data_IF_194988258058
#
_entry.id   IF_194988258058
#
_cell.length_a   1.000
_cell.length_b   1.000
_cell.length_c   1.000
_cell.angle_alpha   90.00
_cell.angle_beta   90.00
_cell.angle_gamma   90.00
#
_symmetry.space_group_name_H-M   'P 1'
#
loop_
_entity.id
_entity.type
_entity.pdbx_description
1 polymer ?
#
# COMPACT_ATOMS: atom_id res chain seq x y z
N UNK A 1 -21.95 -27.98 -11.71
CA UNK A 1 -22.91 -26.69 -12.34
C UNK A 1 -24.16 -26.00 -10.88
N UNK A 2 -24.11 -24.90 -10.69
CA UNK A 2 -25.38 -24.45 -9.93
C UNK A 2 -25.87 -23.39 -10.56
N UNK A 3 -27.12 -24.00 -11.56
CA UNK A 3 -27.78 -23.79 -12.65
C UNK A 3 -27.15 -23.44 -13.65
N UNK A 4 -27.06 -22.82 -14.91
CA UNK A 4 -26.28 -22.67 -15.78
C UNK A 4 -24.57 -22.21 -15.49
N UNK A 5 -24.30 -21.86 -14.23
CA UNK A 5 -22.83 -20.97 -13.83
C UNK A 5 -21.87 -22.34 -13.91
N UNK A 6 -20.62 -22.24 -14.45
CA UNK A 6 -19.31 -22.76 -14.21
C UNK A 6 -19.14 -22.73 -12.64
N UNK A 7 -17.94 -23.74 -12.25
CA UNK A 7 -17.24 -23.12 -10.99
C UNK A 7 -16.73 -22.05 -10.90
N UNK A 8 -15.71 -21.60 -12.30
CA UNK A 8 -14.77 -20.83 -12.59
C UNK A 8 -15.93 -19.13 -12.21
N UNK A 9 -16.97 -18.98 -12.81
CA UNK A 9 -17.93 -18.08 -12.58
C UNK A 9 -18.19 -17.67 -11.22
N UNK A 10 -18.51 -19.20 -9.97
CA UNK A 10 -18.72 -18.53 -9.04
C UNK A 10 -17.48 -18.02 -8.44
N UNK A 11 -16.14 -18.55 -8.81
CA UNK A 11 -14.98 -18.22 -8.13
C UNK A 11 -14.84 -16.90 -8.83
N UNK A 12 -14.97 -16.01 -9.79
CA UNK A 12 -14.54 -15.08 -10.28
C UNK A 12 -15.35 -13.88 -9.57
N UNK A 13 -17.07 -14.87 -9.23
CA UNK A 13 -17.75 -13.98 -8.56
C UNK A 13 -17.45 -13.49 -7.38
N UNK A 14 -16.60 -14.68 -6.67
CA UNK A 14 -16.73 -14.50 -5.14
C UNK A 14 -15.51 -13.86 -5.31
N UNK A 15 -14.27 -13.82 -5.99
CA UNK A 15 -13.30 -12.93 -6.16
C UNK A 15 -13.56 -11.79 -6.19
N UNK A 16 -14.25 -10.90 -7.42
CA UNK A 16 -14.91 -9.57 -7.24
C UNK A 16 -15.61 -9.13 -6.35
N UNK A 17 -16.81 -9.71 -5.48
CA UNK A 17 -17.48 -9.25 -4.53
C UNK A 17 -16.41 -8.78 -3.52
N UNK A 18 -15.50 -9.72 -3.26
CA UNK A 18 -14.43 -9.63 -1.47
C UNK A 18 -13.64 -8.25 -2.05
N UNK A 19 -13.25 -8.42 -3.44
CA UNK A 19 -12.21 -7.27 -3.75
C UNK A 19 -13.41 -5.81 -3.81
N UNK A 20 -14.40 -6.07 -3.79
CA UNK A 20 -15.54 -4.71 -4.00
C UNK A 20 -15.31 -4.38 -2.85
N UNK A 21 -15.99 -5.04 -1.94
CA UNK A 21 -15.90 -5.09 -0.31
C UNK A 21 -14.96 -4.02 0.10
N UNK A 22 -13.66 -5.16 0.08
CA UNK A 22 -12.39 -4.39 0.28
C UNK A 22 -12.42 -3.23 0.12
N UNK A 23 -11.90 -2.74 -1.17
CA UNK A 23 -12.08 -0.91 -1.69
C UNK A 23 -13.14 -0.53 -1.01
N UNK A 24 -14.55 -0.69 -0.75
CA UNK A 24 -15.15 0.06 -0.47
C UNK A 24 -15.12 0.53 1.33
N UNK A 25 -15.03 -0.65 1.83
CA UNK A 25 -14.11 -0.45 3.45
C UNK A 25 -12.66 0.69 3.40
N UNK A 26 -11.81 0.38 2.46
CA UNK A 26 -10.75 1.09 2.31
C UNK A 26 -10.90 2.38 1.95
N UNK A 27 -11.99 3.00 1.43
CA UNK A 27 -12.35 4.05 0.76
C UNK A 27 -13.22 5.19 2.16
N UNK A 28 -14.40 4.27 2.37
CA UNK A 28 -14.81 3.86 3.82
C UNK A 28 -13.71 5.04 4.76
N UNK A 29 -13.02 4.05 5.13
CA UNK A 29 -11.44 4.84 6.02
C UNK A 29 -10.97 5.81 5.69
N UNK A 30 -10.62 6.02 4.57
CA UNK A 30 -9.70 6.84 4.06
C UNK A 30 -10.94 8.10 4.24
N UNK A 31 -12.39 8.46 3.64
CA UNK A 31 -12.96 9.28 4.20
C UNK A 31 -12.98 9.48 5.58
N UNK A 32 -13.56 8.54 6.20
CA UNK A 32 -13.83 8.65 7.98
C UNK A 32 -12.47 9.33 8.41
N UNK A 33 -11.73 9.06 8.20
CA UNK A 33 -9.80 9.87 8.21
C UNK A 33 -10.19 11.29 8.03
N UNK A 34 -10.38 11.47 6.92
CA UNK A 34 -10.67 12.74 6.01
C UNK A 34 -11.51 13.53 6.75
N UNK A 35 -12.67 13.60 7.30
CA UNK A 35 -13.83 13.91 8.08
C UNK A 35 -13.13 14.14 10.02
N UNK A 36 -12.02 13.49 10.24
CA UNK A 36 -11.79 13.26 11.65
C UNK A 36 -11.01 14.36 11.52
N UNK A 37 -9.96 14.77 10.88
CA UNK A 37 -9.27 15.45 11.19
C UNK A 37 -9.07 17.02 10.51
N UNK A 38 -10.23 17.12 9.66
CA UNK A 38 -11.04 17.70 9.35
C UNK A 38 -11.40 18.74 10.88
N UNK A 39 -11.01 18.58 11.67
CA UNK A 39 -12.38 18.75 13.20
C UNK A 39 -11.14 19.36 13.70
N UNK A 40 -10.06 18.34 13.41
CA UNK A 40 -8.76 18.85 14.51
C UNK A 40 -7.96 20.25 13.61
N UNK A 41 -8.31 20.29 12.55
CA UNK A 41 -7.56 21.22 11.73
C UNK A 41 -8.46 22.42 11.59
N UNK A 42 -9.95 22.58 11.81
CA UNK A 42 -10.94 23.63 12.26
C UNK A 42 -10.58 24.29 13.24
N UNK A 43 -10.23 23.34 14.64
CA UNK A 43 -10.23 23.81 15.77
C UNK A 43 -8.75 23.74 16.46
N UNK A 44 -8.08 23.70 15.28
CA UNK A 44 -6.40 24.11 15.87
C UNK A 44 -6.24 25.73 16.27
N UNK A 45 -5.83 25.96 17.42
CA UNK A 45 -5.15 26.78 18.19
C UNK A 45 -3.72 27.38 17.31
N UNK A 46 -3.81 28.26 16.61
CA UNK A 46 -2.61 29.24 15.48
C UNK A 46 -1.46 29.83 16.22
N UNK A 47 -2.10 30.40 17.70
CA UNK A 47 -1.57 30.41 18.73
C UNK A 47 -0.65 29.72 19.60
N UNK A 48 -0.45 28.62 19.45
CA UNK A 48 -0.08 27.24 20.31
C UNK A 48 1.33 27.55 19.76
N UNK A 49 1.98 27.41 20.52
CA UNK A 49 3.55 27.41 20.38
C UNK A 49 4.16 26.13 19.43
N UNK A 50 3.66 25.19 19.67
CA UNK A 50 4.00 23.79 19.00
C UNK A 50 3.29 23.79 17.35
N UNK A 51 2.46 25.11 17.22
CA UNK A 51 1.82 24.23 16.19
C UNK A 51 2.60 25.80 15.17
N UNK A 52 3.05 27.04 16.00
CA UNK A 52 3.51 27.67 15.08
C UNK A 52 5.23 27.31 14.82
N UNK A 53 5.93 26.40 15.47
CA UNK A 53 6.79 26.02 15.86
C UNK A 53 6.56 24.50 14.25
N UNK A 54 5.48 24.28 13.69
CA UNK A 54 5.70 23.14 12.91
C UNK A 54 5.29 23.86 11.33
N UNK A 55 4.61 25.44 11.66
CA UNK A 55 4.54 26.33 10.44
C UNK A 55 5.84 26.71 10.24
N UNK A 56 6.62 26.71 11.01
CA UNK A 56 8.41 26.96 10.28
C UNK A 56 8.63 26.22 9.29
N UNK A 57 8.76 24.66 9.35
CA UNK A 57 8.87 23.68 8.79
C UNK A 57 8.07 23.95 7.86
N UNK A 58 6.36 23.52 7.80
CA UNK A 58 5.68 23.32 6.92
C UNK A 58 4.93 24.53 6.13
N UNK A 59 5.43 24.17 4.91
CA UNK A 59 4.87 24.86 3.91
C UNK A 59 3.55 24.89 3.98
N UNK A 60 2.35 25.82 3.20
CA UNK A 60 0.97 25.45 2.53
C UNK A 60 1.60 25.15 1.27
N UNK A 61 0.39 24.15 0.79
CA UNK A 61 -0.78 24.26 1.32
C UNK A 61 -0.94 22.69 2.10
N UNK A 62 0.05 22.39 3.08
CA UNK A 62 0.09 21.23 3.64
C UNK A 62 -0.58 21.67 5.26
N UNK A 63 -1.94 21.45 5.58
CA UNK A 63 -2.47 21.56 6.99
C UNK A 63 -1.81 21.01 7.70
N UNK A 64 -1.79 21.60 9.15
CA UNK A 64 -1.69 20.35 10.10
C UNK A 64 -3.04 20.54 11.50
N UNK A 65 -2.96 19.34 11.49
CA UNK A 65 -3.35 18.42 12.40
C UNK A 65 -2.48 18.49 13.86
N UNK A 66 -2.89 19.03 15.26
CA UNK A 66 -1.69 18.56 16.05
C UNK A 66 -3.15 17.76 17.03
N UNK A 67 -2.92 16.43 17.41
CA UNK A 67 -4.01 15.64 17.93
C UNK A 67 -3.50 14.88 19.42
N UNK A 68 -4.03 14.59 20.38
CA UNK A 68 -3.05 14.23 21.76
C UNK A 68 -3.35 12.97 21.60
N UNK A 69 -4.14 12.36 21.21
CA UNK A 69 -4.35 10.64 20.73
C UNK A 69 -3.52 9.91 20.00
N UNK A 70 -2.73 10.94 19.17
CA UNK A 70 -1.72 10.55 18.55
C UNK A 70 -0.13 10.39 18.67
N UNK A 71 0.69 9.10 18.51
CA UNK A 71 1.56 8.86 18.87
C UNK A 71 2.83 8.40 18.29
N UNK A 72 2.27 9.04 16.45
CA UNK A 72 3.62 9.31 15.64
C UNK A 72 3.11 10.10 14.65
N UNK A 73 4.15 11.28 14.75
CA UNK A 73 4.05 12.25 13.61
C UNK A 73 3.73 11.52 12.15
N UNK A 74 2.84 12.35 11.79
CA UNK A 74 3.09 11.48 10.16
C UNK A 74 1.88 12.38 8.84
N UNK A 75 2.76 12.78 7.51
CA UNK A 75 1.41 13.36 6.87
C UNK A 75 0.89 12.27 6.12
N UNK A 76 -0.32 13.05 5.79
CA UNK A 76 -1.38 11.83 5.50
C UNK A 76 -2.13 12.69 4.43
N UNK A 77 -3.40 12.35 3.64
CA UNK A 77 -4.30 12.63 2.18
C UNK A 77 -3.45 13.18 0.93
N UNK A 78 -3.95 12.28 0.62
CA UNK A 78 -3.47 12.31 -1.48
C UNK A 78 -3.61 13.86 -1.90
N UNK A 79 -4.98 14.23 -1.37
CA UNK A 79 -5.70 15.12 -2.23
C UNK A 79 -5.37 16.41 -1.22
N UNK A 80 -5.67 16.67 -0.35
CA UNK A 80 -5.48 17.50 0.58
C UNK A 80 -4.51 16.91 1.72
N UNK A 81 -3.11 17.64 1.95
CA UNK A 81 -1.85 16.70 2.75
C UNK A 81 -2.49 17.52 3.72
N UNK A 82 -2.55 16.63 4.81
CA UNK A 82 -2.48 17.29 6.02
C UNK A 82 -1.32 16.50 7.07
N UNK A 83 -0.25 17.21 7.86
CA UNK A 83 1.17 16.64 8.56
C UNK A 83 0.27 16.63 10.09
N UNK A 84 -0.09 15.17 10.49
CA UNK A 84 -0.95 14.98 11.73
C UNK A 84 0.42 14.76 12.79
N UNK A 85 0.33 15.59 14.23
CA UNK A 85 1.10 15.59 15.04
C UNK A 85 0.88 15.33 16.64
N UNK A 86 1.74 14.46 16.93
CA UNK A 86 0.99 14.01 18.61
C UNK A 86 1.02 15.67 19.40
N UNK A 87 0.34 15.57 20.68
CA UNK A 87 0.22 16.55 21.34
C UNK A 87 1.56 16.60 22.30
N UNK A 88 1.01 15.26 23.02
CA UNK A 88 1.97 14.70 24.28
C UNK A 88 3.15 13.91 24.32
N UNK A 89 3.93 14.35 23.11
CA UNK A 89 5.45 14.33 22.70
C UNK A 89 6.34 15.75 23.88
N UNK A 90 7.37 15.20 23.80
CA UNK A 90 8.00 16.23 24.46
C UNK A 90 9.46 16.39 23.67
N UNK A 91 9.41 16.82 22.79
CA UNK A 91 10.69 17.37 21.90
C UNK A 91 11.37 18.57 21.93
N UNK A 92 12.74 18.62 21.05
CA UNK A 92 13.34 19.51 20.63
C UNK A 92 12.75 20.37 19.57
N UNK A 93 13.37 21.48 19.48
CA UNK A 93 12.92 21.83 18.14
C UNK A 93 13.89 21.91 17.01
N UNK A 94 15.02 21.53 17.12
CA UNK A 94 15.78 20.15 16.08
C UNK A 94 15.54 18.85 16.06
N UNK A 95 14.78 18.13 16.98
CA UNK A 95 13.84 17.12 16.65
C UNK A 95 12.59 16.96 15.69
N UNK A 96 11.88 18.45 16.02
CA UNK A 96 10.93 18.72 15.77
C UNK A 96 10.99 18.80 13.87
N UNK A 97 12.13 19.82 13.71
CA UNK A 97 12.77 20.16 12.80
C UNK A 97 13.08 18.75 11.58
N UNK A 98 13.43 17.51 12.15
CA UNK A 98 13.98 16.56 11.63
C UNK A 98 12.95 15.81 11.11
N UNK A 99 12.01 15.74 12.21
CA UNK A 99 10.70 14.87 11.67
C UNK A 99 9.95 15.82 10.64
N UNK A 100 9.40 16.95 9.96
CA UNK A 100 9.20 18.06 9.65
C UNK A 100 9.90 17.65 8.22
N UNK A 101 10.86 17.57 8.11
CA UNK A 101 11.85 17.59 6.64
C UNK A 101 11.59 16.03 6.68
N UNK A 102 11.53 14.93 7.21
CA UNK A 102 10.97 13.64 7.00
C UNK A 102 9.80 13.73 6.45
N UNK A 103 8.75 13.73 7.25
CA UNK A 103 7.43 13.95 6.77
C UNK A 103 7.59 14.97 5.27
N UNK A 104 7.80 16.03 4.84
CA UNK A 104 7.69 16.77 3.94
C UNK A 104 8.70 16.22 2.64
N UNK A 105 9.16 15.05 3.09
CA UNK A 105 10.23 14.54 1.67
C UNK A 105 9.12 13.30 1.37
N UNK A 106 8.32 12.56 2.15
CA UNK A 106 6.90 11.92 1.59
C UNK A 106 6.20 12.48 0.98
N UNK A 107 5.81 13.91 1.09
CA UNK A 107 5.24 14.59 0.47
C UNK A 107 5.77 14.89 -1.15
N UNK A 108 6.78 15.47 -1.02
CA UNK A 108 7.37 15.93 -2.11
C UNK A 108 7.60 14.35 -3.17
N UNK A 109 8.00 13.51 -2.71
CA UNK A 109 8.28 12.14 -3.56
C UNK A 109 6.89 11.92 -4.25
N UNK A 110 5.83 12.06 -4.09
CA UNK A 110 4.48 11.56 -4.01
C UNK A 110 4.28 10.30 -3.56
N UNK A 111 4.77 9.58 -2.64
CA UNK A 111 4.96 8.69 -1.54
C UNK A 111 3.43 8.11 -1.15
N UNK A 112 2.77 9.32 -0.86
CA UNK A 112 1.10 8.87 -0.43
C UNK A 112 0.32 8.63 -1.46
N UNK A 113 0.67 8.67 -2.56
CA UNK A 113 0.06 8.27 -4.08
C UNK A 113 0.82 7.06 -3.98
N UNK A 114 1.50 6.50 -3.75
CA UNK A 114 2.29 5.60 -4.11
C UNK A 114 2.00 4.14 -3.23
N UNK A 115 1.73 4.92 -1.53
CA UNK A 115 1.00 4.06 -0.88
C UNK A 115 -0.39 4.11 -0.97
N UNK A 116 -0.98 4.38 -1.86
CA UNK A 116 -2.73 4.74 -2.01
C UNK A 116 -2.69 3.02 -2.89
N UNK A 117 -1.35 3.53 -4.08
CA UNK A 117 -1.89 2.30 -5.27
C UNK A 117 -1.80 1.06 -4.69
N UNK A 118 -0.78 0.82 -3.85
CA UNK A 118 -0.35 -0.41 -3.45
C UNK A 118 -1.69 -0.51 -2.40
N UNK A 119 -2.18 -0.42 -1.64
CA UNK A 119 -3.18 -0.52 -0.64
C UNK A 119 -3.86 -0.70 -1.97
N UNK A 120 -4.60 -0.31 -3.31
CA UNK A 120 -5.68 -0.92 -3.44
C UNK A 120 -5.32 -2.45 -4.20
N UNK A 121 -4.14 -2.52 -4.78
CA UNK A 121 -3.27 -3.35 -5.30
C UNK A 121 -3.65 -4.60 -4.27
N UNK A 122 -3.69 -4.39 -2.86
CA UNK A 122 -3.57 -5.39 -1.98
C UNK A 122 -5.16 -5.65 -1.95
N UNK A 123 -5.84 -4.69 -1.95
CA UNK A 123 -7.57 -4.88 -1.99
C UNK A 123 -8.01 -5.88 -2.86
N UNK A 124 -7.20 -5.78 -4.09
CA UNK A 124 -7.65 -6.72 -5.67
C UNK A 124 -7.19 -7.82 -5.17
N UNK A 125 -5.88 -7.70 -4.86
CA UNK A 125 -5.07 -9.68 -4.85
C UNK A 125 -4.82 -9.88 -3.31
N UNK A 126 -6.39 -9.38 -2.83
CA UNK A 126 -6.43 -10.15 -1.28
C UNK A 126 -6.51 -11.20 -0.54
N UNK A 127 -6.41 -12.44 -1.50
CA UNK A 127 -6.09 -13.62 -1.45
C UNK A 127 -4.62 -14.06 -1.90
N UNK A 128 -3.97 -13.25 -2.27
CA UNK A 128 -2.31 -13.47 -2.54
C UNK A 128 -1.39 -13.04 -1.68
N UNK A 129 -0.91 -13.68 -0.58
CA UNK A 129 -0.07 -13.54 0.61
C UNK A 129 1.31 -12.46 -0.42
N UNK A 130 1.96 -12.85 -1.05
CA UNK A 130 2.72 -12.03 -1.81
C UNK A 130 2.80 -10.50 -2.09
N UNK A 131 1.43 -9.59 -2.48
CA UNK A 131 1.35 -8.64 -2.32
C UNK A 131 1.74 -8.12 -1.01
N UNK A 132 1.08 -8.70 0.07
CA UNK A 132 1.12 -8.10 1.32
C UNK A 132 2.47 -7.91 1.84
N UNK A 133 3.77 -9.09 1.10
CA UNK A 133 5.01 -9.03 1.60
C UNK A 133 5.80 -7.72 0.61
N UNK A 134 5.39 -7.51 -0.43
CA UNK A 134 5.11 -6.00 -1.34
C UNK A 134 5.17 -5.26 -0.60
N UNK A 135 3.93 -4.95 -0.16
CA UNK A 135 3.57 -3.64 0.66
C UNK A 135 4.61 -3.56 1.83
N UNK A 136 4.71 -4.29 3.00
CA UNK A 136 5.44 -4.17 3.78
C UNK A 136 6.89 -3.55 2.99
N UNK A 137 7.59 -4.60 2.68
CA UNK A 137 9.11 -4.33 2.34
C UNK A 137 9.20 -2.74 0.92
N UNK A 138 8.35 -2.65 -0.09
CA UNK A 138 8.00 -1.04 -0.36
C UNK A 138 8.60 0.08 0.71
N UNK A 139 7.00 -0.26 1.41
CA UNK A 139 6.76 1.08 2.95
C UNK A 139 8.31 1.18 3.42
N UNK A 140 9.25 -0.62 3.95
CA UNK A 140 10.06 0.12 4.38
C UNK A 140 11.06 0.72 3.81
N UNK A 141 11.28 0.41 2.81
CA UNK A 141 12.13 1.26 1.29
C UNK A 141 12.17 2.47 1.37
N UNK A 142 10.84 2.95 1.55
CA UNK A 142 10.02 4.65 1.22
C UNK A 142 10.61 5.41 2.50
N UNK A 143 10.77 4.45 3.75
CA UNK A 143 11.07 4.80 5.01
C UNK A 143 12.83 5.38 4.87
N UNK A 144 13.24 3.96 4.70
CA UNK A 144 14.71 4.18 4.50
C UNK A 144 15.61 5.00 3.55
N UNK A 145 14.46 5.33 2.15
CA UNK A 145 15.01 6.23 1.44
C UNK A 145 14.79 7.85 1.49
N UNK A 146 14.31 8.17 2.63
CA UNK A 146 13.48 9.59 3.24
C UNK A 146 15.10 9.65 4.77
N UNK A 147 14.96 8.56 5.30
CA UNK A 147 16.05 8.92 6.39
C UNK A 147 17.49 8.92 5.82
N UNK A 148 17.95 8.45 4.66
CA UNK A 148 19.21 8.50 3.41
C UNK A 148 19.12 9.98 3.20
N UNK A 149 17.61 10.87 2.86
CA UNK A 149 18.12 11.61 1.91
C UNK A 149 18.08 12.98 3.01
N UNK A 150 17.42 12.76 4.29
CA UNK A 150 17.89 13.61 5.90
C UNK A 150 19.50 13.52 5.94
N UNK A 151 20.16 12.16 6.14
CA UNK A 151 21.88 12.12 6.27
C UNK A 151 22.46 13.01 4.95
N UNK A 152 22.03 13.55 3.92
CA UNK A 152 22.77 13.84 2.41
C UNK A 152 22.10 15.00 2.75
N UNK A 153 21.63 15.37 3.31
CA UNK A 153 20.97 17.06 3.27
C UNK A 153 21.10 17.97 4.19
N UNK A 154 21.09 17.32 5.88
CA UNK A 154 21.84 18.18 6.54
C UNK A 154 23.56 18.16 6.67
N UNK A 155 24.30 19.30 6.75
CA UNK A 155 25.36 19.30 7.31
C UNK A 155 25.26 19.00 8.62
N UNK A 156 26.55 18.06 8.53
CA UNK A 156 27.09 17.62 9.69
C UNK A 156 25.46 16.69 10.71
N UNK A 157 24.60 15.88 10.22
CA UNK A 157 24.05 14.80 10.40
C UNK A 157 24.61 13.83 11.36
N UNK A 158 23.66 14.07 12.83
CA UNK A 158 24.14 13.16 13.77
C UNK A 158 23.30 11.91 13.57
N UNK A 159 23.98 10.86 12.79
CA UNK A 159 23.07 9.29 12.49
C UNK A 159 22.93 8.61 14.17
N UNK A 160 23.47 9.11 15.46
CA UNK A 160 23.16 8.45 16.46
C UNK A 160 21.67 9.30 17.06
N UNK A 161 21.79 10.36 17.25
CA UNK A 161 21.01 11.77 17.77
C UNK A 161 19.55 11.04 16.92
N UNK A 162 19.72 11.03 15.58
CA UNK A 162 18.46 11.00 14.60
C UNK A 162 18.13 9.14 15.14
N UNK A 163 18.92 8.40 15.33
CA UNK A 163 18.40 7.03 15.66
C UNK A 163 17.47 6.97 17.10
N UNK A 164 18.26 8.14 17.55
CA UNK A 164 17.37 7.94 19.26
C UNK A 164 15.68 8.59 18.95
N UNK A 165 16.08 9.61 18.39
CA UNK A 165 14.69 10.11 18.00
C UNK A 165 13.61 9.25 17.29
N UNK A 166 13.91 8.36 16.32
CA UNK A 166 13.33 7.24 16.17
C UNK A 166 12.72 6.33 17.16
N UNK A 167 13.52 6.01 17.91
CA UNK A 167 13.32 5.25 18.89
C UNK A 167 12.34 5.56 20.25
N UNK A 168 12.54 7.11 20.17
CA UNK A 168 11.60 7.91 20.99
C UNK A 168 10.38 7.72 20.98
N UNK A 169 9.99 7.97 19.84
CA UNK A 169 8.76 7.96 19.27
C UNK A 169 8.11 6.94 18.58
N UNK A 170 9.00 5.77 18.41
CA UNK A 170 8.45 4.32 18.66
C UNK A 170 8.14 3.69 20.16
N UNK A 171 8.79 4.16 21.00
CA UNK A 171 8.29 3.90 22.52
C UNK A 171 7.07 4.78 23.17
N UNK A 172 7.18 5.86 22.33
CA UNK A 172 5.73 6.66 22.43
C UNK A 172 4.73 5.38 22.00
N UNK A 173 4.57 5.04 20.42
CA UNK A 173 3.47 4.25 20.16
C UNK A 173 3.37 3.09 21.07
N UNK A 174 4.52 2.43 21.89
CA UNK A 174 3.76 1.47 22.51
C UNK A 174 3.16 1.80 24.09
N UNK A 175 3.57 2.57 24.30
CA UNK A 175 2.80 3.28 25.99
C UNK A 175 1.28 3.64 25.54
N UNK A 176 0.92 3.61 24.98
CA UNK A 176 -0.54 4.52 24.45
C UNK A 176 -1.43 2.81 24.50
N UNK A 177 -1.96 2.61 25.82
CA UNK A 177 -2.91 1.59 25.19
C UNK A 177 -4.63 1.78 25.27
N UNK A 178 -4.66 2.95 24.62
CA UNK A 178 -5.71 3.78 24.95
C UNK A 178 -6.88 3.31 23.70
N UNK A 179 -7.76 2.22 23.73
CA UNK A 179 -8.29 1.36 23.05
C UNK A 179 -9.39 1.99 21.80
N UNK A 180 -9.24 3.36 22.15
CA UNK A 180 -10.97 3.92 21.09
C UNK A 180 -10.03 4.54 19.91
N UNK A 181 -8.75 4.89 20.09
CA UNK A 181 -8.15 5.43 19.06
C UNK A 181 -7.63 4.85 18.18
N UNK A 182 -7.19 3.70 18.52
CA UNK A 182 -6.20 2.80 17.82
C UNK A 182 -6.78 2.31 16.50
N UNK A 183 -8.35 2.14 15.98
CA UNK A 183 -8.37 1.92 14.69
C UNK A 183 -8.79 3.21 13.60
N UNK A 184 -8.80 4.65 14.20
CA UNK A 184 -8.36 5.71 13.21
C UNK A 184 -6.63 5.91 13.00
N UNK A 185 -6.25 5.66 13.97
CA UNK A 185 -4.80 5.78 14.86
C UNK A 185 -3.70 4.80 13.92
N UNK A 186 -4.48 3.57 13.62
CA UNK A 186 -4.01 2.03 12.90
C UNK A 186 -3.80 2.76 11.21
N UNK A 187 -5.04 3.70 10.46
CA UNK A 187 -4.87 4.18 9.27
C UNK A 187 -4.63 4.98 9.01
N UNK A 188 -3.36 6.23 9.91
CA UNK A 188 -2.37 7.05 10.03
C UNK A 188 -1.47 6.41 9.73
N UNK A 189 -0.96 4.97 10.86
CA UNK A 189 0.11 4.57 11.98
C UNK A 189 0.05 3.04 10.81
N UNK A 190 -0.23 2.93 9.67
CA UNK A 190 -0.16 2.08 9.04
C UNK A 190 1.51 1.38 8.58
N UNK A 191 2.26 2.26 8.83
CA UNK A 191 3.33 1.54 9.12
C UNK A 191 3.77 1.42 10.93
N UNK A 192 2.77 0.17 10.80
CA UNK A 192 3.22 -0.82 12.40
C UNK A 192 4.62 -1.08 12.35
N UNK A 193 5.68 0.04 12.40
CA UNK A 193 6.68 -0.79 13.14
C UNK A 193 7.38 -1.54 13.62
N UNK A 194 6.99 -2.50 12.98
CA UNK A 194 7.76 -4.06 13.86
C UNK A 194 8.61 -3.87 13.75
N UNK A 195 9.42 -4.22 15.45
CA UNK A 195 10.40 -3.82 15.62
C UNK A 195 11.47 -4.56 14.72
N UNK A 196 11.34 -5.40 14.11
CA UNK A 196 12.40 -5.58 12.38
C UNK A 196 12.43 -4.16 11.46
N UNK A 197 11.48 -3.86 11.16
CA UNK A 197 11.51 -2.77 10.97
C UNK A 197 12.26 -1.21 11.23
N UNK A 198 12.23 -1.09 12.12
CA UNK A 198 12.68 -0.27 13.20
C UNK A 198 14.21 -0.77 13.19
N UNK A 199 14.77 -1.57 13.62
CA UNK A 199 16.25 -2.56 13.87
C UNK A 199 16.55 -2.25 12.19
N UNK A 200 15.97 -2.53 10.88
CA UNK A 200 16.22 -2.06 9.49
C UNK A 200 16.93 -0.92 9.31
N UNK A 201 15.75 -0.20 9.58
CA UNK A 201 16.09 1.21 9.31
C UNK A 201 17.53 2.06 10.25
N UNK A 202 17.41 1.56 11.96
CA UNK A 202 18.46 1.94 12.62
C UNK A 202 19.99 1.28 12.31
N UNK A 203 20.06 0.43 11.91
CA UNK A 203 20.83 -0.50 11.25
C UNK A 203 21.28 -0.01 9.77
N UNK A 204 20.92 0.47 8.62
CA UNK A 204 20.96 0.93 7.57
C UNK A 204 21.77 2.60 7.78
N UNK A 205 20.62 3.02 8.61
CA UNK A 205 21.91 4.56 8.67
C UNK A 205 22.71 4.50 9.42
N UNK A 206 23.14 3.60 10.34
CA UNK A 206 24.26 3.69 11.26
C UNK A 206 25.55 2.85 10.25
N UNK A 207 24.77 2.12 9.41
CA UNK A 207 26.16 1.63 8.63
C UNK A 207 26.23 2.47 7.41
N UNK A 208 27.97 2.58 7.25
CA UNK A 208 29.04 3.69 6.43
C UNK A 208 28.09 3.81 4.93
N UNK A 209 28.43 5.09 4.68
CA UNK A 209 28.12 5.87 3.08
C UNK A 209 28.41 4.65 2.25
N UNK A 210 29.86 4.13 1.86
CA UNK A 210 29.96 3.59 0.76
C UNK A 210 30.11 1.85 0.26
N UNK A 211 29.07 1.66 1.23
CA UNK A 211 28.66 0.12 0.46
C UNK A 211 27.87 0.88 -0.63
N UNK A 212 28.41 0.09 -1.77
CA UNK A 212 27.79 0.23 -3.39
C UNK A 212 26.22 -0.27 -3.37
N UNK A 213 24.83 0.21 -3.50
CA UNK A 213 23.50 -0.26 -3.45
C UNK A 213 23.94 -1.37 -4.55
N UNK A 214 24.50 -2.19 -4.22
CA UNK A 214 24.69 -4.01 -5.45
C UNK A 214 23.51 -4.21 -4.75
N UNK A 215 22.82 -4.54 -3.75
CA UNK A 215 21.77 -5.45 -3.35
C UNK A 215 20.15 -4.76 -3.95
N UNK A 216 20.40 -3.38 -3.97
CA UNK A 216 19.25 -2.70 -3.95
C UNK A 216 18.69 -2.98 -5.55
N UNK A 217 19.33 -2.79 -6.28
CA UNK A 217 19.01 -2.96 -8.13
C UNK A 217 18.76 -4.43 -8.24
N UNK A 218 19.46 -5.19 -7.57
CA UNK A 218 18.96 -7.16 -7.58
C UNK A 218 18.08 -7.39 -6.85
N UNK A 219 17.59 -6.89 -5.50
CA UNK A 219 16.55 -6.58 -4.98
C UNK A 219 15.25 -6.18 -5.84
N UNK A 220 15.11 -4.78 -6.30
CA UNK A 220 14.47 -4.49 -7.12
C UNK A 220 14.06 -5.30 -8.53
N UNK A 221 15.11 -5.77 -9.05
CA UNK A 221 14.97 -6.77 -10.54
C UNK A 221 14.27 -7.95 -10.08
N UNK A 222 14.15 -8.75 -8.56
CA UNK A 222 13.86 -9.42 -8.03
C UNK A 222 12.42 -9.27 -8.29
N UNK A 223 11.77 -8.18 -7.47
CA UNK A 223 10.82 -7.53 -7.18
C UNK A 223 9.60 -7.23 -8.20
N UNK A 224 10.53 -7.07 -9.25
CA UNK A 224 9.97 -6.07 -10.54
C UNK A 224 9.70 -7.88 -11.28
N UNK A 225 10.33 -8.48 -11.38
CA UNK A 225 10.37 -10.20 -11.75
C UNK A 225 9.11 -10.55 -11.04
N UNK A 226 9.36 -10.91 -9.62
CA UNK A 226 8.02 -11.56 -9.21
C UNK A 226 6.36 -10.95 -9.05
N UNK A 227 6.23 -9.22 -9.19
CA UNK A 227 5.47 -9.01 -10.12
C UNK A 227 4.96 -9.47 -11.25
N UNK A 228 5.59 -8.76 -12.23
CA UNK A 228 5.11 -9.38 -13.59
C UNK A 228 5.06 -10.80 -14.01
N UNK A 229 5.98 -12.28 -12.94
CA UNK A 229 5.33 -13.33 -13.17
C UNK A 229 3.74 -13.46 -12.36
N UNK A 230 3.66 -12.66 -11.51
CA UNK A 230 2.47 -12.33 -10.33
C UNK A 230 1.14 -12.32 -12.00
N UNK A 231 1.68 -10.94 -12.21
CA UNK A 231 0.62 -10.36 -13.38
C UNK A 231 0.15 -11.98 -14.55
N UNK A 232 1.30 -12.00 -14.99
CA UNK A 232 1.41 -13.19 -16.13
C UNK A 232 0.33 -14.45 -15.99
N UNK A 233 0.88 -15.14 -14.45
CA UNK A 233 0.09 -16.16 -14.22
C UNK A 233 -1.60 -15.29 -13.60
N UNK A 234 -1.55 -14.32 -13.26
CA UNK A 234 -3.12 -13.63 -13.67
C UNK A 234 -3.86 -13.66 -14.72
N UNK A 235 -3.16 -13.27 -15.50
CA UNK A 235 -3.67 -13.21 -17.27
C UNK A 235 -3.86 -15.07 -17.28
N UNK A 236 -3.08 -15.21 -17.41
CA UNK A 236 -3.32 -17.32 -17.53
C UNK A 236 -4.04 -17.88 -17.13
N UNK A 237 -4.47 -17.59 -15.80
CA UNK A 237 -5.18 -18.38 -15.03
C UNK A 237 -7.10 -18.06 -14.96
N UNK A 238 -6.70 -16.53 -15.96
CA UNK A 238 -8.26 -15.94 -16.29
C UNK A 238 -8.56 -16.03 -17.54
N UNK A 239 -7.28 -16.08 -18.52
CA UNK A 239 -7.84 -16.15 -20.12
C UNK A 239 -8.05 -18.34 -20.84
N UNK A 240 -8.24 -19.40 -20.32
CA UNK A 240 -8.22 -20.47 -20.46
C UNK A 240 -9.75 -20.20 -20.52
N UNK A 241 -10.30 -20.05 -22.01
CA UNK A 241 -11.89 -20.30 -22.58
C UNK A 241 -11.62 -22.05 -22.49
N UNK A 242 -12.69 -22.52 -21.28
CA UNK A 242 -13.37 -23.62 -21.47
C UNK A 242 -14.12 -23.75 -23.14
N UNK A 243 -12.83 -24.24 -24.03
CA UNK A 243 -13.06 -24.76 -25.14
C UNK A 243 -14.10 -26.26 -24.68
N UNK A 244 -15.24 -25.88 -25.10
CA UNK A 244 -16.41 -27.22 -24.83
C UNK A 244 -15.47 -28.38 -25.34
N UNK A 245 -15.68 -29.78 -24.91
CA UNK A 245 -14.90 -31.07 -25.04
C UNK A 245 -15.57 -31.35 -25.64
N UNK A 246 -15.36 -32.02 -26.83
CA UNK A 246 -15.79 -32.61 -28.00
C UNK A 246 -16.99 -33.11 -27.29
N UNK A 247 -18.35 -32.89 -27.84
CA UNK A 247 -19.61 -33.36 -27.89
C UNK A 247 -20.11 -34.97 -27.77
N UNK A 248 -19.71 -35.53 -27.09
CA UNK A 248 -19.55 -36.72 -26.96
C UNK A 248 -21.08 -36.89 -26.79
N UNK A 249 -21.97 -37.02 -27.97
CA UNK A 249 -23.20 -37.74 -28.02
C UNK A 249 -23.36 -38.72 -28.50
N UNK A 250 -23.79 -39.80 -26.88
CA UNK A 250 -24.14 -41.07 -27.24
C UNK A 250 -24.62 -41.59 -28.18
N UNK A 251 -25.78 -40.89 -29.23
CA UNK A 251 -26.45 -41.33 -30.07
C UNK A 251 -26.68 -40.87 -31.72
N UNK A 252 -25.58 -40.35 -32.14
CA UNK A 252 -25.05 -40.32 -33.34
C UNK A 252 -26.41 -39.98 -34.30
N UNK A 253 -26.70 -38.61 -33.29
CA UNK A 253 -27.88 -37.55 -34.63
C UNK A 253 -27.67 -36.29 -34.38
N UNK A 254 -26.90 -35.89 -35.46
CA UNK A 254 -26.48 -33.82 -35.68
C UNK A 254 -27.35 -33.49 -36.07
N UNK A 255 -28.16 -32.57 -35.68
CA UNK A 255 -29.53 -31.83 -36.12
C UNK A 255 -28.02 -30.82 -36.82
N UNK A 256 -28.43 -30.28 -38.27
CA UNK A 256 -27.72 -29.53 -39.71
C UNK A 256 -28.02 -27.83 -39.12
N UNK A 257 -28.76 -27.98 -37.94
CA UNK A 257 -29.47 -26.21 -37.73
C UNK A 257 -28.21 -25.59 -36.82
N UNK A 258 -27.22 -26.23 -36.45
CA UNK A 258 -26.43 -25.32 -35.49
C UNK A 258 -25.52 -24.61 -36.47
N UNK A 259 -25.51 -23.14 -35.85
CA UNK A 259 -24.79 -21.90 -36.80
C UNK A 259 -23.21 -22.28 -36.77
N UNK A 260 -22.79 -23.46 -35.72
CA UNK A 260 -21.53 -23.53 -35.46
C UNK A 260 -20.82 -25.04 -36.11
N UNK A 261 -21.64 -25.62 -37.01
CA UNK A 261 -21.05 -27.02 -37.31
C UNK A 261 -20.93 -26.84 -38.57
N UNK A 262 -19.65 -27.33 -39.40
CA UNK A 262 -19.55 -27.31 -40.72
C UNK A 262 -19.11 -28.92 -41.01
N UNK A 263 -19.64 -29.18 -41.89
CA UNK A 263 -19.19 -30.29 -42.83
C UNK A 263 -18.20 -30.35 -43.99
N UNK A 264 -16.90 -30.52 -43.64
CA UNK A 264 -15.87 -30.99 -44.52
C UNK A 264 -15.84 -31.73 -45.36
N UNK A 265 -15.63 -32.58 -46.65
CA UNK A 265 -15.13 -33.12 -47.32
C UNK A 265 -13.95 -33.71 -47.91
N UNK A 266 -13.34 -34.90 -46.97
CA UNK A 266 -12.15 -35.35 -46.94
C UNK A 266 -12.28 -36.59 -47.86
N UNK A 267 -11.35 -37.19 -48.58
CA UNK A 267 -10.97 -38.12 -49.90
C UNK A 267 -11.79 -39.32 -49.70
N UNK A 268 -12.34 -39.67 -48.24
CA UNK A 268 -13.00 -40.79 -48.19
C UNK A 268 -14.21 -40.74 -47.17
N UNK A 269 -14.66 -39.22 -47.19
CA UNK A 269 -15.85 -39.17 -46.26
C UNK A 269 -15.92 -37.79 -45.65
N UNK A 270 -17.02 -37.17 -44.78
CA UNK A 270 -17.27 -36.49 -44.42
C UNK A 270 -16.95 -36.31 -42.90
N UNK A 271 -16.02 -35.18 -42.08
CA UNK A 271 -15.78 -34.79 -40.99
C UNK A 271 -16.53 -33.11 -40.63
N UNK A 272 -16.82 -33.75 -39.39
CA UNK A 272 -17.89 -32.69 -38.56
C UNK A 272 -17.40 -31.81 -37.57
N UNK A 273 -17.09 -30.61 -38.06
CA UNK A 273 -16.09 -29.73 -37.23
C UNK A 273 -17.63 -28.75 -36.65
N UNK A 274 -17.08 -28.80 -34.70
CA UNK A 274 -17.72 -27.88 -34.37
C UNK A 274 -17.03 -27.13 -33.90
N UNK A 275 -17.34 -25.64 -34.18
CA UNK A 275 -16.85 -23.84 -34.04
C UNK A 275 -17.12 -23.99 -32.06
#
# INVERSE_FOLDING_TARGET
>A
KIGNLSIYDCLLILWISVAVIKVLIFLYRKIRLGNYLKNFIQNSDHTDPLYQMLRKYIPAPIEIAIIPSLTSPAITGTLFPVLVFPKNISLSEEEIQLICLHELKHYKNHDLWMKLFIELIVCIHWWNPFVYILQKEYFLTLEIDNDNYLKKQIPDFDAIQYAELILKIAKNTLTDDSSDSLQLVDTINFTGTAASELESRITFMLSTPDAPRKHSLLRNAIHTIILCGVLIITIFVVIEPSSPGPLSDTNGTFTLEDDNVCLLKVHKGYHLYVN
#
